data_IF_218892339027
#
_entry.id   IF_218892339027
#
_cell.length_a   1.000
_cell.length_b   1.000
_cell.length_c   1.000
_cell.angle_alpha   90.00
_cell.angle_beta   90.00
_cell.angle_gamma   90.00
#
_symmetry.space_group_name_H-M   'P 1'
#
loop_
_entity.id
_entity.type
_entity.pdbx_description
1 polymer ?
#
# COMPACT_ATOMS: atom_id res chain seq x y z
N UNK A 1 5.01 -8.79 -28.14
CA UNK A 1 5.03 -9.59 -27.03
C UNK A 1 3.38 -8.83 -26.25
N UNK A 2 2.44 -9.29 -25.21
CA UNK A 2 1.00 -8.98 -25.43
C UNK A 2 1.56 -7.86 -23.71
N UNK A 3 2.39 -8.42 -22.69
CA UNK A 3 2.56 -7.21 -21.45
C UNK A 3 2.44 -8.03 -20.48
N UNK A 4 1.43 -9.08 -20.48
CA UNK A 4 1.08 -9.96 -20.02
C UNK A 4 1.49 -10.90 -19.21
N UNK A 5 2.96 -11.02 -19.27
CA UNK A 5 3.70 -12.24 -19.15
C UNK A 5 4.94 -11.45 -18.80
N UNK A 6 5.57 -11.31 -17.48
CA UNK A 6 6.69 -10.56 -17.83
C UNK A 6 8.10 -11.15 -17.91
N UNK A 7 9.13 -10.47 -18.58
CA UNK A 7 10.23 -11.22 -19.19
C UNK A 7 10.70 -12.32 -17.93
N UNK A 8 10.59 -12.12 -16.72
CA UNK A 8 11.39 -12.90 -15.69
C UNK A 8 10.92 -14.50 -15.83
N UNK A 9 9.09 -14.35 -15.91
CA UNK A 9 8.61 -15.25 -15.82
C UNK A 9 8.68 -16.36 -17.28
N UNK A 10 8.54 -15.69 -18.45
CA UNK A 10 8.57 -16.42 -19.66
C UNK A 10 10.42 -16.94 -19.73
N UNK A 11 11.51 -16.64 -18.93
CA UNK A 11 12.19 -17.00 -18.89
C UNK A 11 12.89 -18.01 -17.63
N UNK A 12 12.42 -18.27 -17.05
CA UNK A 12 11.39 -18.58 -15.91
C UNK A 12 11.23 -21.06 -16.48
N UNK A 13 10.16 -19.95 -17.48
CA UNK A 13 9.34 -21.45 -18.29
C UNK A 13 10.46 -21.38 -19.09
N UNK A 14 11.38 -21.09 -19.88
CA UNK A 14 12.17 -21.60 -20.92
C UNK A 14 13.44 -22.20 -20.09
N UNK A 15 13.36 -21.97 -18.78
CA UNK A 15 14.24 -23.00 -17.93
C UNK A 15 13.90 -24.50 -17.82
N UNK A 16 12.77 -24.23 -17.15
CA UNK A 16 12.18 -25.41 -16.68
C UNK A 16 11.61 -26.25 -17.56
N UNK A 17 11.63 -25.58 -19.03
CA UNK A 17 11.37 -26.68 -20.09
C UNK A 17 12.64 -27.74 -20.33
N UNK A 18 13.73 -26.73 -20.28
CA UNK A 18 15.14 -26.92 -20.71
C UNK A 18 15.42 -27.96 -20.18
N UNK A 19 15.24 -27.88 -18.60
CA UNK A 19 15.77 -28.81 -17.55
C UNK A 19 14.77 -29.86 -17.24
N UNK A 20 13.47 -29.91 -17.48
CA UNK A 20 12.49 -30.74 -17.27
C UNK A 20 11.51 -30.69 -16.42
N UNK A 21 11.86 -29.33 -15.40
CA UNK A 21 11.79 -29.37 -14.02
C UNK A 21 10.81 -27.97 -14.28
N UNK A 22 9.62 -27.92 -15.57
CA UNK A 22 8.63 -27.10 -15.46
C UNK A 22 8.04 -26.94 -14.10
N UNK A 23 7.49 -27.83 -13.88
CA UNK A 23 6.21 -27.60 -12.35
C UNK A 23 7.12 -26.91 -11.03
N UNK A 24 8.42 -27.08 -10.94
CA UNK A 24 9.18 -26.44 -9.86
C UNK A 24 9.64 -25.00 -10.06
N UNK A 25 9.46 -24.79 -11.48
CA UNK A 25 9.85 -23.45 -11.98
C UNK A 25 8.75 -22.69 -12.00
N UNK A 26 7.80 -23.03 -12.59
CA UNK A 26 6.05 -22.47 -12.12
C UNK A 26 5.63 -22.02 -10.82
N UNK A 27 5.81 -23.36 -9.85
CA UNK A 27 6.24 -23.18 -8.46
C UNK A 27 6.48 -21.76 -7.65
N UNK A 28 7.94 -21.40 -8.36
CA UNK A 28 8.50 -20.02 -7.73
C UNK A 28 8.14 -19.09 -8.38
N UNK A 29 7.79 -19.35 -9.73
CA UNK A 29 6.90 -17.79 -9.86
C UNK A 29 5.80 -18.05 -9.45
N UNK A 30 5.08 -18.84 -8.94
CA UNK A 30 4.04 -18.53 -7.93
C UNK A 30 3.93 -17.56 -6.35
N UNK A 31 5.30 -18.34 -6.08
CA UNK A 31 5.70 -17.98 -4.55
C UNK A 31 6.15 -16.15 -4.77
N UNK A 32 7.05 -15.89 -5.94
CA UNK A 32 7.49 -14.80 -6.53
C UNK A 32 6.24 -14.00 -6.33
N UNK A 33 5.36 -14.29 -6.82
CA UNK A 33 3.69 -13.28 -7.02
C UNK A 33 3.08 -12.96 -5.91
N UNK A 34 3.04 -14.37 -5.18
CA UNK A 34 2.26 -14.36 -3.59
C UNK A 34 3.50 -13.36 -2.88
N UNK A 35 4.86 -13.35 -2.56
CA UNK A 35 5.88 -12.29 -1.74
C UNK A 35 5.20 -11.13 -2.20
N UNK A 36 4.96 -10.51 -3.72
CA UNK A 36 4.97 -9.30 -4.08
C UNK A 36 3.39 -8.53 -3.77
N UNK A 37 2.52 -9.92 -3.71
CA UNK A 37 1.38 -9.32 -3.22
C UNK A 37 1.41 -8.78 -1.42
N UNK A 38 2.10 -9.72 -0.52
CA UNK A 38 1.64 -9.61 0.48
C UNK A 38 2.84 -8.25 1.15
N UNK A 39 3.54 -8.06 -0.07
CA UNK A 39 4.74 -6.93 0.19
C UNK A 39 3.43 -5.48 -0.38
N UNK A 40 2.83 -5.68 -1.55
CA UNK A 40 1.93 -4.55 -1.34
C UNK A 40 1.07 -4.97 -0.42
N UNK A 41 0.23 -5.48 -0.26
CA UNK A 41 -0.86 -5.45 1.14
C UNK A 41 -0.07 -4.73 2.67
N UNK A 42 1.23 -4.91 2.90
CA UNK A 42 2.01 -4.43 3.76
C UNK A 42 1.98 -3.11 4.04
N UNK A 43 2.29 -2.31 2.55
CA UNK A 43 2.65 -1.71 2.31
C UNK A 43 1.96 -0.51 2.43
N UNK A 44 0.62 -1.27 1.65
CA UNK A 44 -0.89 -0.53 1.75
C UNK A 44 -1.02 -0.25 3.56
N UNK A 45 -1.24 -1.03 4.52
CA UNK A 45 -1.43 -1.72 5.56
C UNK A 45 -0.46 -0.61 6.28
N UNK A 46 0.70 -0.72 6.18
CA UNK A 46 1.67 0.50 7.28
C UNK A 46 1.51 2.03 7.09
N UNK A 47 0.97 2.23 5.44
CA UNK A 47 0.52 3.58 5.22
C UNK A 47 -1.08 3.87 5.72
N UNK A 48 -1.88 2.57 6.14
CA UNK A 48 -2.95 3.61 6.75
C UNK A 48 -3.02 3.71 7.99
N UNK A 49 -2.17 3.28 9.07
CA UNK A 49 -1.77 4.31 10.08
C UNK A 49 -1.57 5.96 10.42
N UNK A 50 -0.57 6.20 9.35
CA UNK A 50 -0.22 7.70 9.22
C UNK A 50 -1.28 8.16 8.24
N UNK A 51 -2.48 8.15 7.88
CA UNK A 51 -3.28 8.48 7.28
C UNK A 51 -4.56 8.76 8.38
N UNK A 52 -4.52 7.42 9.23
CA UNK A 52 -5.64 7.98 10.11
C UNK A 52 -5.18 9.12 11.19
N UNK A 53 -3.97 9.02 11.61
CA UNK A 53 -3.35 9.98 12.57
C UNK A 53 -3.21 11.01 11.99
N UNK A 54 -3.32 11.71 10.64
CA UNK A 54 -3.96 13.05 9.94
C UNK A 54 -4.99 13.09 10.03
N UNK A 55 -6.20 12.71 10.04
CA UNK A 55 -7.13 12.83 9.95
C UNK A 55 -7.48 12.95 11.45
N UNK A 56 -7.31 11.93 12.26
CA UNK A 56 -7.65 12.61 13.69
C UNK A 56 -7.02 13.62 13.84
N UNK A 57 -5.84 14.27 13.35
CA UNK A 57 -5.13 15.59 13.77
C UNK A 57 -5.93 16.59 13.13
N UNK A 58 -6.45 16.63 12.08
CA UNK A 58 -7.80 17.54 11.36
C UNK A 58 -8.60 17.29 12.19
N UNK A 59 -9.69 16.39 12.56
CA UNK A 59 -10.70 16.41 13.53
C UNK A 59 -10.77 17.12 14.62
N UNK A 60 -9.95 16.59 15.74
CA UNK A 60 -9.29 17.32 16.64
C UNK A 60 -8.96 18.94 17.06
N UNK A 61 -7.69 19.31 16.28
CA UNK A 61 -7.64 20.59 16.08
C UNK A 61 -8.78 21.36 15.11
N UNK A 62 -9.37 21.02 14.10
CA UNK A 62 -10.76 21.42 14.20
C UNK A 62 -11.32 21.93 15.19
N UNK A 63 -11.59 20.46 16.13
CA UNK A 63 -13.08 21.09 17.29
C UNK A 63 -12.67 21.90 17.82
N UNK A 64 -10.86 22.12 18.55
CA UNK A 64 -10.37 23.06 18.96
C UNK A 64 -10.47 24.54 18.87
N UNK A 65 -10.24 24.81 18.00
CA UNK A 65 -10.61 26.20 16.63
C UNK A 65 -11.43 26.56 16.61
N UNK A 66 -12.35 25.54 16.27
CA UNK A 66 -14.31 25.82 16.80
C UNK A 66 -14.77 26.17 17.69
N UNK A 67 -14.08 25.60 19.18
CA UNK A 67 -14.22 25.74 19.88
C UNK A 67 -13.84 27.46 21.23
N UNK A 68 -12.59 27.18 20.44
CA UNK A 68 -11.74 28.75 21.15
C UNK A 68 -12.45 30.19 20.50
N UNK A 69 -12.33 29.53 18.91
CA UNK A 69 -12.68 31.04 18.00
C UNK A 69 -13.79 31.99 18.45
N UNK A 70 -14.82 31.58 19.02
CA UNK A 70 -16.16 32.24 19.46
C UNK A 70 -15.61 32.74 20.84
N UNK A 71 -15.08 32.36 21.82
CA UNK A 71 -14.09 33.06 22.93
C UNK A 71 -13.62 34.21 22.03
N UNK A 72 -12.70 34.26 21.38
CA UNK A 72 -11.59 35.16 20.94
C UNK A 72 -12.47 36.35 20.13
N UNK A 73 -13.60 36.00 19.55
CA UNK A 73 -14.84 36.76 18.85
C UNK A 73 -14.95 37.58 19.63
N UNK A 74 -15.79 36.93 20.80
CA UNK A 74 -16.31 37.36 21.88
C UNK A 74 -15.54 38.72 22.94
N UNK A 75 -14.43 38.58 23.29
CA UNK A 75 -13.14 39.01 23.71
C UNK A 75 -13.19 40.05 23.00
N UNK A 76 -12.95 40.25 21.63
CA UNK A 76 -12.53 41.42 20.82
C UNK A 76 -13.79 42.48 20.90
N UNK A 77 -14.72 41.98 21.06
CA UNK A 77 -16.05 43.14 20.71
C UNK A 77 -16.45 43.28 22.08
N UNK A 78 -15.84 42.92 23.28
CA UNK A 78 -15.44 44.33 24.44
C UNK A 78 -14.76 44.96 24.48
#
# INVERSE_FOLDING_TARGET
QTGLFPHMVVQMVAIGEEAGSLDEMLSKVADFYEEEVDNAVDALSSLLEPIIMVILGVLVGGLVVAMYLPIFKMASTI
#
